data_IF_292529568902
#
_entry.id   IF_292529568902
#
_cell.length_a   1.000
_cell.length_b   1.000
_cell.length_c   1.000
_cell.angle_alpha   90.00
_cell.angle_beta   90.00
_cell.angle_gamma   90.00
#
_symmetry.space_group_name_H-M   'P 1'
#
loop_
_entity.id
_entity.type
_entity.pdbx_description
1 polymer ?
#
# COMPACT_ATOMS: atom_id res chain seq x y z
N UNK A 1 25.48 53.19 -37.15
CA UNK A 1 25.48 52.59 -38.02
C UNK A 1 25.25 51.47 -37.13
N UNK A 2 24.25 50.34 -36.75
CA UNK A 2 22.97 50.05 -37.66
C UNK A 2 24.45 48.49 -37.57
N UNK A 3 24.05 47.00 -36.70
CA UNK A 3 22.45 46.61 -37.15
C UNK A 3 22.04 45.02 -36.19
N UNK A 4 21.22 44.99 -35.17
CA UNK A 4 20.69 43.58 -34.72
C UNK A 4 20.94 42.64 -35.27
N UNK A 5 21.29 41.28 -34.57
CA UNK A 5 20.85 40.20 -35.12
C UNK A 5 20.77 38.84 -33.83
N UNK A 6 19.50 38.97 -33.05
CA UNK A 6 18.57 38.16 -33.41
C UNK A 6 19.32 36.36 -32.59
N UNK A 7 18.55 36.52 -31.20
CA UNK A 7 17.31 35.52 -30.73
C UNK A 7 17.95 34.43 -31.04
N UNK A 8 17.24 33.72 -30.08
CA UNK A 8 17.65 31.88 -29.94
C UNK A 8 18.69 31.44 -29.67
N UNK A 9 18.27 30.87 -28.06
CA UNK A 9 17.93 30.40 -27.77
C UNK A 9 17.58 29.90 -26.22
N UNK A 10 17.06 31.07 -25.40
CA UNK A 10 16.13 30.30 -24.19
C UNK A 10 15.01 29.59 -24.50
N UNK A 11 15.86 28.16 -25.62
CA UNK A 11 14.42 27.28 -26.02
C UNK A 11 13.89 26.49 -24.08
N UNK A 12 12.16 27.24 -24.47
CA UNK A 12 11.45 26.76 -23.64
C UNK A 12 11.28 27.01 -21.92
N UNK A 13 10.30 28.07 -21.37
CA UNK A 13 10.89 28.22 -19.99
C UNK A 13 11.01 26.52 -19.20
N UNK A 14 11.56 27.44 -18.09
CA UNK A 14 11.26 26.03 -17.28
C UNK A 14 9.91 25.58 -16.47
N UNK A 15 9.34 24.87 -16.88
CA UNK A 15 7.69 24.62 -17.43
C UNK A 15 7.46 24.15 -15.72
N UNK A 16 7.18 25.30 -14.78
CA UNK A 16 7.13 24.67 -13.42
C UNK A 16 5.89 24.18 -13.38
N UNK A 17 5.34 23.01 -14.41
CA UNK A 17 4.29 22.36 -14.35
C UNK A 17 4.87 20.76 -14.71
N UNK A 18 6.52 20.55 -15.34
CA UNK A 18 6.56 19.22 -15.74
C UNK A 18 7.67 18.81 -14.45
N UNK A 19 7.44 19.51 -13.79
CA UNK A 19 8.37 19.20 -12.49
C UNK A 19 7.53 17.75 -11.48
N UNK A 20 6.92 16.73 -12.33
CA UNK A 20 6.10 15.49 -11.91
C UNK A 20 6.76 14.67 -12.42
N UNK A 21 7.89 14.24 -11.17
CA UNK A 21 8.31 12.84 -10.54
C UNK A 21 7.87 11.67 -11.19
N UNK A 22 6.75 11.07 -11.90
CA UNK A 22 6.30 10.13 -12.52
C UNK A 22 7.08 9.53 -13.39
N UNK A 23 8.06 10.36 -14.36
CA UNK A 23 8.91 9.63 -15.04
C UNK A 23 10.21 9.24 -14.21
N UNK A 24 10.43 9.86 -13.07
CA UNK A 24 11.68 9.17 -12.76
C UNK A 24 11.40 7.41 -11.69
N UNK A 25 9.84 7.36 -11.07
CA UNK A 25 9.87 6.18 -10.61
C UNK A 25 9.37 5.31 -11.81
N UNK A 26 8.57 5.53 -12.45
CA UNK A 26 7.98 4.42 -13.37
C UNK A 26 9.19 4.08 -14.45
N UNK A 27 10.16 5.11 -14.98
CA UNK A 27 11.94 4.42 -15.46
C UNK A 27 12.49 3.43 -14.56
N UNK A 28 12.52 4.25 -13.32
CA UNK A 28 13.03 3.08 -12.01
C UNK A 28 12.36 1.67 -12.34
N UNK A 29 11.00 1.88 -12.18
CA UNK A 29 10.48 0.47 -12.22
C UNK A 29 10.93 -0.51 -13.57
N UNK A 30 11.06 0.26 -14.67
CA UNK A 30 10.74 -0.01 -15.60
C UNK A 30 12.23 -0.49 -16.07
N UNK A 31 13.24 0.36 -15.54
CA UNK A 31 15.00 -0.99 -15.57
C UNK A 31 15.19 -1.66 -14.68
N UNK A 32 14.13 -2.03 -13.70
CA UNK A 32 14.16 -3.51 -12.95
C UNK A 32 14.06 -4.29 -13.86
N UNK A 33 15.18 -5.57 -13.74
CA UNK A 33 14.79 -6.76 -14.56
C UNK A 33 13.89 -7.65 -13.89
N UNK A 34 12.53 -7.92 -13.85
CA UNK A 34 11.61 -8.53 -13.97
C UNK A 34 11.87 -10.20 -13.71
N UNK A 35 12.86 -10.43 -14.72
CA UNK A 35 13.32 -12.04 -14.94
C UNK A 35 14.12 -13.03 -13.77
N UNK A 36 14.82 -12.24 -12.85
CA UNK A 36 15.03 -12.55 -11.75
C UNK A 36 14.23 -13.55 -10.99
N UNK A 37 14.62 -14.76 -10.16
CA UNK A 37 13.59 -15.60 -10.17
C UNK A 37 13.39 -15.15 -8.56
N UNK A 38 14.54 -14.31 -7.63
CA UNK A 38 13.63 -13.84 -6.83
C UNK A 38 12.47 -12.76 -6.41
N UNK A 39 12.87 -12.23 -7.57
CA UNK A 39 11.61 -11.38 -8.03
C UNK A 39 10.07 -11.81 -8.27
N UNK A 40 10.09 -12.61 -8.83
CA UNK A 40 9.05 -13.62 -9.17
C UNK A 40 8.90 -14.30 -7.98
N UNK A 41 9.61 -14.40 -6.89
CA UNK A 41 9.21 -14.91 -6.03
C UNK A 41 8.31 -13.80 -4.85
N UNK A 42 8.63 -12.75 -4.88
CA UNK A 42 8.11 -11.60 -4.25
C UNK A 42 6.54 -11.39 -4.93
N UNK A 43 6.95 -11.17 -6.02
CA UNK A 43 5.75 -11.09 -6.81
C UNK A 43 4.41 -11.88 -6.44
N UNK A 44 4.66 -13.34 -6.42
CA UNK A 44 4.42 -14.40 -5.86
C UNK A 44 3.55 -14.79 -4.35
N UNK A 45 4.83 -13.93 -3.77
CA UNK A 45 4.07 -13.39 -2.17
C UNK A 45 3.28 -12.49 -1.79
N UNK A 46 3.24 -11.42 -2.73
CA UNK A 46 1.93 -10.17 -2.84
C UNK A 46 0.82 -10.93 -3.58
N UNK A 47 1.00 -11.66 -4.43
CA UNK A 47 -0.40 -12.60 -4.80
C UNK A 47 -1.14 -13.59 -3.54
N UNK A 48 0.01 -14.38 -3.16
CA UNK A 48 -0.71 -14.90 -1.58
C UNK A 48 -0.96 -13.99 -0.43
N UNK A 49 -0.29 -13.11 -0.35
CA UNK A 49 -0.99 -11.84 0.30
C UNK A 49 -2.16 -10.78 0.38
N UNK A 50 -2.17 -10.99 -1.17
CA UNK A 50 -4.01 -10.87 -1.67
C UNK A 50 -5.02 -11.74 -1.37
N UNK A 51 -4.39 -12.62 -1.79
CA UNK A 51 -5.51 -14.39 -1.61
C UNK A 51 -5.84 -14.23 0.26
N UNK A 52 -5.05 -14.09 0.25
CA UNK A 52 -4.89 -14.66 2.39
C UNK A 52 -6.00 -13.12 2.77
N UNK A 53 -5.61 -11.86 2.28
CA UNK A 53 -6.39 -10.94 2.44
C UNK A 53 -8.21 -11.16 2.24
N UNK A 54 -8.15 -12.10 0.65
CA UNK A 54 -9.72 -11.88 0.45
C UNK A 54 -10.51 -13.36 0.98
N UNK A 55 -9.49 -14.56 1.51
CA UNK A 55 -9.80 -15.81 1.95
C UNK A 55 -10.28 -14.89 3.49
N UNK A 56 -9.37 -14.20 4.18
CA UNK A 56 -9.43 -14.24 5.62
C UNK A 56 -10.76 -13.31 5.47
N UNK A 57 -10.33 -12.43 5.05
CA UNK A 57 -11.82 -11.36 5.26
C UNK A 57 -13.46 -12.00 5.65
N UNK A 58 -13.54 -13.25 5.63
CA UNK A 58 -14.51 -13.99 6.33
C UNK A 58 -14.24 -13.94 7.55
N UNK A 59 -12.97 -13.99 8.19
CA UNK A 59 -12.63 -14.64 9.80
C UNK A 59 -11.90 -13.68 10.52
N UNK A 60 -12.73 -12.96 11.01
CA UNK A 60 -11.97 -11.94 11.87
C UNK A 60 -10.59 -12.38 12.50
N UNK A 61 -10.35 -12.78 13.20
CA UNK A 61 -9.77 -12.98 13.93
C UNK A 61 -8.26 -13.67 13.59
N UNK A 62 -8.56 -14.32 12.03
CA UNK A 62 -7.70 -14.40 11.50
C UNK A 62 -7.37 -13.25 10.78
N UNK A 63 -7.82 -12.59 10.17
CA UNK A 63 -7.54 -10.99 10.06
C UNK A 63 -7.35 -10.30 10.64
N UNK A 64 -7.11 -10.08 12.18
CA UNK A 64 -6.00 -9.33 12.84
C UNK A 64 -4.41 -10.04 13.09
N UNK A 65 -4.70 -11.64 12.90
CA UNK A 65 -2.93 -12.01 12.92
C UNK A 65 -2.77 -11.77 11.59
N UNK A 66 -3.12 -11.36 9.99
CA UNK A 66 -3.12 -11.10 9.01
C UNK A 66 -2.47 -9.92 8.88
N UNK A 67 -3.20 -8.55 9.90
CA UNK A 67 -2.86 -7.65 9.85
C UNK A 67 -1.97 -7.11 10.58
N UNK A 68 -1.62 -8.29 11.82
CA UNK A 68 -0.35 -7.69 12.56
C UNK A 68 0.93 -7.98 11.63
N UNK A 69 1.00 -9.36 11.01
CA UNK A 69 2.00 -9.92 10.28
C UNK A 69 2.71 -8.78 9.14
N UNK A 70 1.55 -8.36 8.54
CA UNK A 70 2.15 -7.46 7.27
C UNK A 70 2.68 -6.15 7.47
N UNK A 71 2.15 -5.58 9.33
CA UNK A 71 2.63 -3.92 9.71
C UNK A 71 3.54 -4.95 10.05
N UNK A 72 4.12 -5.83 10.96
CA UNK A 72 5.53 -6.67 11.02
C UNK A 72 6.79 -6.18 9.81
N UNK A 73 5.72 -7.14 8.83
CA UNK A 73 6.70 -7.14 7.21
C UNK A 73 7.07 -5.71 7.00
N UNK A 74 6.30 -4.69 7.09
CA UNK A 74 6.38 -2.96 6.65
C UNK A 74 7.72 -2.73 7.80
N UNK A 75 7.28 -2.72 8.51
CA UNK A 75 8.27 -1.99 9.56
C UNK A 75 9.73 -3.15 9.77
N UNK A 76 9.82 -4.18 9.49
CA UNK A 76 10.99 -4.89 8.85
C UNK A 76 12.00 -4.52 7.81
N UNK A 77 10.98 -3.84 6.91
CA UNK A 77 11.27 -3.65 5.30
C UNK A 77 12.72 -3.20 4.84
N UNK A 78 13.08 -1.88 6.14
CA UNK A 78 14.70 -1.03 6.43
C UNK A 78 15.63 -2.18 6.44
N UNK A 79 15.12 -3.28 7.58
CA UNK A 79 16.36 -4.21 8.01
C UNK A 79 16.38 -5.33 7.00
N UNK A 80 15.27 -5.86 5.95
CA UNK A 80 15.62 -6.65 5.04
C UNK A 80 16.51 -5.87 3.55
N UNK A 81 15.89 -4.96 3.24
CA UNK A 81 17.18 -4.04 2.64
C UNK A 81 18.61 -3.65 2.80
N UNK A 82 18.75 -3.31 3.97
CA UNK A 82 19.77 -3.46 4.50
C UNK A 82 20.63 -4.83 4.46
N UNK A 83 20.01 -6.10 5.14
CA UNK A 83 20.65 -7.04 4.78
C UNK A 83 20.29 -7.71 3.31
N UNK A 84 19.75 -7.42 2.43
CA UNK A 84 19.96 -7.79 1.03
C UNK A 84 20.74 -7.03 0.21
N UNK A 85 20.84 -5.43 0.97
CA UNK A 85 22.47 -4.98 0.26
C UNK A 85 23.75 -5.19 0.52
N UNK A 86 23.74 -5.85 2.07
CA UNK A 86 25.07 -6.65 2.42
C UNK A 86 25.03 -7.75 1.57
N UNK A 87 24.24 -8.80 1.20
CA UNK A 87 24.07 -9.91 0.71
C UNK A 87 23.92 -9.43 -1.25
N UNK A 88 23.97 -8.77 -1.83
CA UNK A 88 23.39 -8.71 -2.97
C UNK A 88 24.05 -9.52 -3.89
N UNK A 89 25.29 -9.87 -3.77
CA UNK A 89 26.09 -10.50 -4.85
C UNK A 89 25.27 -12.46 -5.00
N UNK A 90 24.62 -12.43 -4.01
CA UNK A 90 24.31 -13.84 -3.74
C UNK A 90 22.72 -14.08 -4.28
N UNK A 91 22.04 -13.07 -3.98
CA UNK A 91 20.95 -13.04 -4.48
C UNK A 91 20.26 -12.80 -5.65
N UNK A 92 20.42 -11.76 -6.04
CA UNK A 92 20.87 -10.45 -7.18
C UNK A 92 22.02 -10.20 -8.40
N UNK A 93 21.42 -10.36 -9.47
CA UNK A 93 22.42 -10.13 -10.16
C UNK A 93 23.13 -8.13 -10.51
N UNK A 94 22.04 -7.37 -10.40
CA UNK A 94 22.76 -6.09 -9.98
C UNK A 94 21.96 -5.73 -8.36
N UNK A 95 22.08 -5.04 -7.99
CA UNK A 95 22.52 -4.02 -6.89
C UNK A 95 20.97 -3.00 -6.61
N UNK A 96 20.15 -3.92 -6.17
CA UNK A 96 18.82 -2.85 -6.11
C UNK A 96 18.30 -1.96 -4.94
N UNK A 97 18.79 -2.52 -3.79
CA UNK A 97 19.08 -2.04 -2.39
C UNK A 97 19.68 -1.28 -2.30
N UNK A 98 19.25 0.11 -1.63
CA UNK A 98 19.96 1.26 -1.08
C UNK A 98 19.53 1.67 0.17
N UNK A 99 20.35 2.47 0.46
CA UNK A 99 20.10 3.21 1.79
C UNK A 99 18.76 3.85 2.07
N UNK A 100 18.18 4.62 1.09
CA UNK A 100 17.00 4.95 1.06
C UNK A 100 16.09 4.20 1.03
N UNK A 101 16.41 2.79 0.42
CA UNK A 101 15.24 2.08 0.28
C UNK A 101 14.05 1.87 -0.63
N UNK A 102 14.55 2.87 -1.69
CA UNK A 102 13.71 3.25 -2.44
C UNK A 102 13.14 2.02 -3.10
N UNK A 103 14.09 0.88 -3.83
CA UNK A 103 13.38 -0.44 -4.16
C UNK A 103 12.27 -0.95 -3.67
N UNK A 104 12.71 -1.18 -2.08
CA UNK A 104 11.73 -2.58 -1.04
C UNK A 104 10.92 -1.30 -0.64
N UNK A 105 10.75 -0.16 -0.83
CA UNK A 105 9.85 0.76 0.10
C UNK A 105 8.25 0.72 -1.39
N UNK A 106 8.39 0.59 -2.70
CA UNK A 106 7.97 0.93 -4.02
C UNK A 106 7.51 -0.66 -4.32
N UNK A 107 8.30 -1.91 -3.99
CA UNK A 107 7.73 -3.14 -4.41
C UNK A 107 7.21 -3.30 -3.42
N UNK A 108 7.74 -3.86 -2.38
CA UNK A 108 7.52 -4.65 -1.06
C UNK A 108 6.80 -3.45 -0.46
N UNK A 109 6.79 -2.92 0.22
CA UNK A 109 6.02 -2.17 1.34
C UNK A 109 4.99 -1.45 0.59
N UNK A 110 4.62 -0.82 -0.28
CA UNK A 110 3.27 -0.14 -0.98
C UNK A 110 2.55 -0.71 -0.99
N UNK A 111 2.71 -2.69 -1.74
CA UNK A 111 1.39 -3.14 -1.85
C UNK A 111 1.08 -3.94 -0.97
N UNK A 112 1.77 -3.79 0.51
CA UNK A 112 1.68 -4.35 1.67
C UNK A 112 0.58 -3.57 2.33
N UNK A 113 1.17 -2.25 2.14
CA UNK A 113 0.23 -1.12 2.96
C UNK A 113 -1.22 -0.51 2.13
N UNK A 114 -1.21 -1.09 1.19
CA UNK A 114 -2.66 -0.92 0.17
C UNK A 114 -3.04 -2.07 0.53
N UNK A 115 -2.90 -3.62 1.09
CA UNK A 115 -3.37 -4.40 1.60
C UNK A 115 -3.78 -3.88 2.77
N UNK A 116 -3.20 -3.12 3.69
CA UNK A 116 -3.21 -2.93 5.31
C UNK A 116 -4.43 -1.95 5.49
N UNK A 117 -4.38 -1.23 4.42
CA UNK A 117 -5.55 -0.22 4.50
C UNK A 117 -6.73 -0.40 3.98
N UNK A 118 -6.73 -1.94 2.98
CA UNK A 118 -8.29 -2.37 2.84
C UNK A 118 -9.02 -3.08 4.02
N UNK A 119 -7.90 -3.92 4.34
CA UNK A 119 -8.38 -4.32 5.77
C UNK A 119 -8.87 -3.48 6.52
N UNK A 120 -8.33 -2.10 7.35
CA UNK A 120 -9.19 -1.61 8.07
C UNK A 120 -10.07 -0.40 7.63
N UNK A 121 -10.38 -0.39 6.13
CA UNK A 121 -11.41 0.24 5.61
C UNK A 121 -12.27 -0.94 5.67
N UNK A 122 -12.85 -2.14 5.30
CA UNK A 122 -13.63 -3.22 5.61
C UNK A 122 -13.82 -3.15 7.18
N UNK A 123 -12.75 -2.91 8.20
CA UNK A 123 -13.12 -3.02 9.45
C UNK A 123 -14.24 -1.93 9.88
N UNK A 124 -13.73 -1.03 9.72
CA UNK A 124 -14.22 0.91 9.75
C UNK A 124 -15.60 0.39 9.41
N UNK A 125 -16.00 0.06 8.10
CA UNK A 125 -17.19 -0.63 7.33
C UNK A 125 -18.29 -1.38 8.29
N UNK A 126 -17.48 -2.58 8.54
CA UNK A 126 -18.21 -3.69 9.36
C UNK A 126 -18.45 -3.26 10.79
N UNK A 127 -17.61 -2.21 11.41
CA UNK A 127 -18.20 -1.63 12.93
C UNK A 127 -18.95 -0.68 12.54
N UNK A 128 -19.43 -0.08 11.74
CA UNK A 128 -20.21 1.06 11.63
C UNK A 128 -21.59 0.30 11.41
N UNK A 129 -21.69 -0.70 10.48
CA UNK A 129 -23.14 -2.02 9.69
C UNK A 129 -23.19 -2.58 11.18
N UNK A 130 -22.67 -2.85 12.39
CA UNK A 130 -22.58 -3.93 13.33
C UNK A 130 -23.26 -2.64 14.27
N UNK A 131 -22.71 -1.46 14.58
CA UNK A 131 -23.26 -0.70 15.31
C UNK A 131 -24.72 0.42 14.79
N UNK A 132 -24.92 0.43 13.89
CA UNK A 132 -26.35 0.65 13.33
C UNK A 132 -26.92 -0.17 13.74
N UNK A 133 -26.94 -1.64 13.33
CA UNK A 133 -27.74 -2.54 13.51
C UNK A 133 -28.05 -2.85 14.95
N UNK A 134 -27.01 -2.67 15.84
CA UNK A 134 -27.55 -2.83 17.65
C UNK A 134 -28.03 -1.73 17.35
N UNK A 135 -27.93 -0.27 17.14
CA UNK A 135 -28.30 0.63 17.80
C UNK A 135 -30.49 0.52 17.18
N UNK A 136 -30.82 0.26 15.75
CA UNK A 136 -31.86 -0.37 15.20
C UNK A 136 -32.26 -1.27 16.15
N UNK A 137 -31.82 -2.79 16.72
CA UNK A 137 -32.40 -3.22 17.65
C UNK A 137 -32.80 -2.87 19.06
N UNK A 138 -31.93 -2.25 19.15
CA UNK A 138 -31.79 -1.21 20.87
C UNK A 138 -33.04 -0.56 20.71
N UNK A 139 -33.28 0.53 19.92
CA UNK A 139 -34.59 1.10 19.65
C UNK A 139 -35.88 0.29 19.62
N UNK A 140 -35.80 -0.85 18.96
CA UNK A 140 -36.68 -1.69 18.78
C UNK A 140 -37.16 -3.09 19.84
N UNK A 141 -36.17 -2.91 20.80
CA UNK A 141 -36.63 -3.50 22.39
C UNK A 141 -37.23 -2.47 22.95
N UNK A 142 -36.84 -1.45 22.95
CA UNK A 142 -37.19 -0.14 23.95
C UNK A 142 -38.40 0.18 23.51
N UNK A 143 -38.83 0.46 22.24
CA UNK A 143 -40.44 0.98 21.57
C UNK A 143 -40.95 -0.56 22.39
N UNK A 144 -40.41 -2.18 22.43
CA UNK A 144 -41.30 -3.17 22.85
C UNK A 144 -41.53 -2.94 24.32
N UNK A 145 -40.87 -2.78 24.96
CA UNK A 145 -40.81 -2.15 26.60
C UNK A 145 -42.13 -1.58 26.88
N UNK A 146 -41.79 -0.08 26.49
CA UNK A 146 -42.73 1.17 26.33
C UNK A 146 -44.14 0.54 25.90
N UNK A 147 -44.28 -0.35 24.90
CA UNK A 147 -45.80 -0.75 24.67
C UNK A 147 -46.32 -1.61 25.33
N UNK A 148 -45.31 -2.73 26.09
CA UNK A 148 -45.70 -3.70 27.47
C UNK A 148 -45.88 -2.81 28.50
N UNK A 149 -45.35 -1.84 29.22
CA UNK A 149 -45.62 -0.74 30.24
C UNK A 149 -46.78 -0.09 29.71
N UNK A 150 -47.35 0.18 28.57
CA UNK A 150 -49.26 0.76 28.51
C UNK A 150 -50.11 -0.03 28.22
N UNK A 151 -49.82 -1.52 28.22
CA UNK A 151 -50.96 -2.64 27.96
C UNK A 151 -51.38 -3.21 29.45
N UNK A 152 -50.64 -2.87 30.36
CA UNK A 152 -50.59 -3.50 31.81
C UNK A 152 -51.03 -2.36 32.77
#
# INVERSE_FOLDING_TARGET
>A
MTVQKAENISSIPIDAFSNLRITSIWTFLMSVQWSEPWLVGLLVFHVVCLCLTVVTCRYYRAQICHFLLMVALVYSAEYLNELAAMNWRSFSKFQYFDSKGMFISLIFSIPLLLNTVIIVALWVYRTFSTMTELKTLQLKRKALRQRREKND
#
